data_IF_220126580365
#
_entry.id   IF_220126580365
#
_cell.length_a   1.000
_cell.length_b   1.000
_cell.length_c   1.000
_cell.angle_alpha   90.00
_cell.angle_beta   90.00
_cell.angle_gamma   90.00
#
_symmetry.space_group_name_H-M   'P 1'
#
loop_
_entity.id
_entity.type
_entity.pdbx_description
1 polymer ?
#
# COMPACT_ATOMS: atom_id res chain seq x y z
N UNK A 1 2.76 -6.46 -26.05
CA UNK A 1 3.65 -5.55 -25.88
C UNK A 1 4.63 -5.20 -24.48
N UNK A 2 4.95 -6.63 -24.08
CA UNK A 2 5.45 -6.60 -22.68
C UNK A 2 7.25 -6.78 -23.01
N UNK A 3 7.30 -7.16 -24.24
CA UNK A 3 9.09 -7.33 -24.18
C UNK A 3 9.97 -5.97 -24.74
N UNK A 4 9.43 -4.94 -25.03
CA UNK A 4 10.42 -3.71 -25.52
C UNK A 4 10.45 -2.62 -23.59
N UNK A 5 9.53 -3.10 -23.08
CA UNK A 5 10.00 -2.50 -21.33
C UNK A 5 11.12 -3.02 -20.98
N UNK A 6 12.39 -2.12 -20.35
CA UNK A 6 12.93 -2.85 -19.68
C UNK A 6 12.54 -3.05 -18.39
N UNK A 7 13.42 -4.27 -18.11
CA UNK A 7 12.92 -5.17 -17.16
C UNK A 7 12.35 -4.57 -15.73
N UNK A 8 13.87 -3.00 -15.03
CA UNK A 8 12.39 -2.63 -13.84
C UNK A 8 10.98 -2.34 -14.24
N UNK A 9 10.54 -2.10 -15.41
CA UNK A 9 9.16 -1.51 -15.71
C UNK A 9 8.35 -2.19 -15.97
N UNK A 10 8.83 -3.52 -15.78
CA UNK A 10 7.60 -4.79 -15.91
C UNK A 10 6.93 -4.66 -14.68
N UNK A 11 5.32 -5.20 -14.92
CA UNK A 11 4.52 -4.72 -13.80
C UNK A 11 4.95 -5.75 -12.49
N UNK A 12 5.23 -6.97 -12.63
CA UNK A 12 5.31 -8.13 -12.16
C UNK A 12 6.62 -7.65 -11.11
N UNK A 13 7.75 -6.94 -11.82
CA UNK A 13 9.02 -6.51 -10.71
C UNK A 13 8.94 -5.79 -10.14
N UNK A 14 8.29 -4.66 -11.00
CA UNK A 14 7.70 -3.42 -10.36
C UNK A 14 6.80 -3.48 -9.00
N UNK A 15 5.91 -4.49 -8.94
CA UNK A 15 5.24 -4.74 -7.78
C UNK A 15 5.97 -5.85 -6.64
N UNK A 16 6.90 -6.20 -6.70
CA UNK A 16 8.01 -6.98 -6.47
C UNK A 16 8.65 -5.77 -5.82
N UNK A 17 9.46 -4.86 -6.42
CA UNK A 17 10.21 -3.74 -5.64
C UNK A 17 8.90 -2.82 -4.80
N UNK A 18 8.23 -2.30 -5.29
CA UNK A 18 6.90 -1.68 -4.20
C UNK A 18 6.80 -2.66 -2.65
N UNK A 19 6.92 -3.87 -2.94
CA UNK A 19 6.40 -4.52 -1.96
C UNK A 19 7.96 -4.56 -0.90
N UNK A 20 8.89 -5.53 -1.66
CA UNK A 20 10.31 -5.28 -0.78
C UNK A 20 10.61 -4.01 -0.48
N UNK A 21 10.69 -2.75 -1.27
CA UNK A 21 11.25 -1.85 -1.13
C UNK A 21 10.51 -0.78 -1.16
N UNK A 22 9.22 0.12 -0.29
CA UNK A 22 8.58 0.66 -0.93
C UNK A 22 8.86 2.01 -1.52
N UNK A 23 9.81 2.48 -0.86
CA UNK A 23 10.55 3.94 -1.47
C UNK A 23 10.80 3.49 -2.00
N UNK A 24 11.62 2.87 -2.60
CA UNK A 24 12.54 2.85 -3.97
C UNK A 24 11.48 2.58 -5.24
N UNK A 25 10.34 2.06 -5.36
CA UNK A 25 9.63 1.50 -5.75
C UNK A 25 8.62 2.65 -6.57
N UNK A 26 8.47 3.50 -5.23
CA UNK A 26 7.72 4.84 -5.29
C UNK A 26 8.40 5.92 -6.14
N UNK A 27 9.91 5.81 -6.12
CA UNK A 27 10.44 6.77 -6.65
C UNK A 27 10.78 6.39 -7.83
N UNK A 28 10.83 5.08 -8.08
CA UNK A 28 10.80 4.55 -9.99
C UNK A 28 9.96 4.47 -10.43
N UNK A 29 8.49 4.36 -9.91
CA UNK A 29 7.08 4.60 -10.27
C UNK A 29 7.32 6.30 -11.20
N UNK A 30 7.59 7.47 -9.98
CA UNK A 30 7.25 8.30 -10.18
C UNK A 30 8.21 9.04 -11.11
N UNK A 31 9.39 8.64 -11.35
CA UNK A 31 10.19 8.88 -12.46
C UNK A 31 9.87 8.50 -13.69
N UNK A 32 9.22 6.97 -13.88
CA UNK A 32 8.70 6.91 -14.96
C UNK A 32 7.33 6.63 -15.67
N UNK A 33 6.52 7.82 -14.75
CA UNK A 33 5.37 8.00 -14.78
C UNK A 33 4.54 7.84 -16.18
N UNK A 34 5.35 8.91 -16.91
CA UNK A 34 5.07 9.23 -18.44
C UNK A 34 4.72 7.90 -19.12
N UNK A 35 5.73 6.62 -18.99
CA UNK A 35 5.19 6.00 -19.89
C UNK A 35 4.41 4.36 -19.32
N UNK A 36 3.53 4.92 -18.34
CA UNK A 36 1.97 4.06 -17.82
C UNK A 36 0.83 4.68 -17.88
N UNK A 37 0.31 3.42 -18.58
CA UNK A 37 -1.82 4.49 -18.28
C UNK A 37 -2.11 4.83 -17.37
N UNK A 38 -2.70 5.75 -16.98
CA UNK A 38 -3.75 6.65 -16.04
C UNK A 38 -3.90 5.52 -14.94
N UNK A 39 -4.76 4.55 -15.47
CA UNK A 39 -5.01 3.47 -14.43
C UNK A 39 -4.12 2.70 -13.50
N UNK A 40 -2.83 2.39 -14.73
CA UNK A 40 -2.22 1.79 -13.92
C UNK A 40 -1.03 2.87 -13.08
N UNK A 41 -0.65 3.79 -13.57
CA UNK A 41 -0.07 4.87 -12.44
C UNK A 41 -0.70 4.68 -11.14
N UNK A 42 -2.19 4.82 -11.16
CA UNK A 42 -2.79 4.96 -9.89
C UNK A 42 -2.89 3.94 -8.54
N UNK A 43 -2.99 2.47 -9.50
CA UNK A 43 -2.82 1.57 -8.77
C UNK A 43 -1.44 1.45 -8.09
N UNK A 44 -0.50 1.42 -8.94
CA UNK A 44 0.58 1.21 -8.31
C UNK A 44 0.98 2.26 -7.89
N UNK A 45 0.59 3.68 -7.60
CA UNK A 45 0.58 4.06 -6.55
C UNK A 45 0.24 4.08 -5.56
N UNK A 46 -1.07 4.13 -5.55
CA UNK A 46 -2.39 3.75 -4.23
C UNK A 46 -1.46 2.20 -3.57
N UNK A 47 -0.70 0.93 -4.16
CA UNK A 47 0.06 -0.03 -3.60
C UNK A 47 1.15 0.65 -2.63
N UNK A 48 2.33 0.95 -3.66
CA UNK A 48 3.17 1.73 -3.41
C UNK A 48 3.07 2.84 -1.74
N UNK A 49 1.75 3.18 -1.60
CA UNK A 49 1.57 4.27 -0.70
C UNK A 49 1.32 3.67 0.71
N UNK A 50 0.28 2.52 0.08
CA UNK A 50 -0.26 1.21 1.25
C UNK A 50 1.38 0.78 1.98
N UNK A 51 1.73 0.13 0.77
CA UNK A 51 2.96 -0.27 1.53
C UNK A 51 4.00 0.08 2.48
N UNK A 52 4.46 2.03 1.68
CA UNK A 52 5.16 2.55 2.35
C UNK A 52 4.68 2.80 4.21
N UNK A 53 3.62 2.69 3.85
CA UNK A 53 2.77 3.28 5.51
C UNK A 53 2.90 2.08 6.15
N UNK A 54 2.77 1.38 5.83
CA UNK A 54 2.52 -0.09 6.98
C UNK A 54 4.04 -0.53 7.19
N UNK A 55 5.10 -0.36 6.07
CA UNK A 55 6.57 -0.50 6.42
C UNK A 55 7.31 0.93 7.02
N UNK A 56 6.99 1.99 7.25
CA UNK A 56 7.15 3.07 8.40
C UNK A 56 6.75 2.86 9.49
N UNK A 57 5.37 2.11 9.24
CA UNK A 57 4.93 1.76 10.93
C UNK A 57 5.28 0.62 11.17
N UNK A 58 5.98 -0.65 10.57
CA UNK A 58 7.21 -1.20 10.97
C UNK A 58 8.78 -0.31 11.69
N UNK A 59 8.57 0.57 11.34
CA UNK A 59 10.20 1.37 11.63
C UNK A 59 9.71 2.00 12.94
N UNK A 60 8.46 2.15 13.50
CA UNK A 60 8.02 2.83 15.06
C UNK A 60 8.60 2.23 15.91
N UNK A 61 8.86 2.64 16.49
CA UNK A 61 9.32 1.90 18.29
C UNK A 61 8.24 1.05 18.77
N UNK A 62 8.46 -0.23 19.13
CA UNK A 62 7.27 -1.48 19.30
C UNK A 62 6.54 -0.75 20.11
N UNK A 63 6.80 0.13 21.26
CA UNK A 63 5.32 0.82 22.15
C UNK A 63 4.47 1.38 21.23
N UNK A 64 4.55 2.17 20.24
CA UNK A 64 3.93 2.69 19.67
C UNK A 64 3.21 1.60 18.06
N UNK A 65 4.17 0.95 17.60
CA UNK A 65 3.16 0.15 17.00
C UNK A 65 2.21 -1.04 17.57
N UNK A 66 2.37 -0.99 18.61
CA UNK A 66 1.14 -1.75 19.89
C UNK A 66 -0.21 -1.07 19.65
N UNK A 67 0.15 0.54 19.94
CA UNK A 67 -0.79 1.22 20.19
C UNK A 67 -1.62 1.36 18.63
N UNK A 68 -1.20 1.61 17.94
CA UNK A 68 -1.35 2.08 16.16
C UNK A 68 -2.77 0.44 16.17
N UNK A 69 -1.65 -0.93 16.27
CA UNK A 69 -2.38 -1.93 15.97
C UNK A 69 -3.77 -2.18 17.21
N UNK A 70 -3.48 -1.58 18.25
CA UNK A 70 -4.43 -1.55 19.08
C UNK A 70 -5.80 -0.79 18.40
N UNK A 71 -5.41 0.21 18.24
CA UNK A 71 -6.68 1.57 17.74
C UNK A 71 -7.35 1.14 16.86
N UNK A 72 -6.49 0.62 15.33
CA UNK A 72 -6.88 -0.03 13.96
C UNK A 72 -8.29 -1.38 14.41
N UNK A 73 -7.32 -2.10 15.53
CA UNK A 73 -8.43 -2.68 15.83
C UNK A 73 -9.75 -2.67 16.39
N UNK A 74 -9.29 -1.45 17.62
CA UNK A 74 -10.84 -1.09 18.38
C UNK A 74 -11.69 -0.42 17.04
N UNK A 75 -11.41 0.53 16.40
CA UNK A 75 -11.98 0.85 15.15
C UNK A 75 -12.80 -0.03 14.12
N UNK A 76 -12.51 -1.51 13.67
CA UNK A 76 -12.67 -2.86 12.92
C UNK A 76 -13.83 -3.10 14.14
N UNK A 77 -13.79 -3.28 15.37
CA UNK A 77 -14.77 -4.03 16.11
C UNK A 77 -15.96 -2.67 16.66
N UNK A 78 -15.69 -1.86 16.73
CA UNK A 78 -16.64 -0.59 16.44
C UNK A 78 -17.44 -0.55 15.93
N UNK A 79 -17.07 -0.54 14.71
CA UNK A 79 -17.87 -0.95 13.40
C UNK A 79 -18.60 -2.17 13.44
N UNK A 80 -17.96 -2.83 13.45
CA UNK A 80 -18.84 -4.71 13.28
C UNK A 80 -20.23 -4.22 14.57
N UNK A 81 -19.72 -3.84 15.67
CA UNK A 81 -20.64 -3.68 16.48
C UNK A 81 -21.98 -2.99 16.34
N UNK A 82 -21.46 -1.48 16.08
CA UNK A 82 -22.37 -0.76 15.07
C UNK A 82 -23.01 -1.54 13.92
N UNK A 83 -22.65 -1.80 12.94
CA UNK A 83 -23.11 -2.49 11.85
C UNK A 83 -23.70 -3.84 12.60
N UNK A 84 -23.30 -4.33 13.41
CA UNK A 84 -24.44 -5.70 13.28
C UNK A 84 -25.44 -5.08 14.50
N UNK A 85 -25.53 -3.68 15.46
CA UNK A 85 -26.86 -3.26 16.55
C UNK A 85 -27.63 -2.36 15.33
N UNK A 86 -27.61 -1.64 13.86
CA UNK A 86 -27.62 -1.21 12.77
C UNK A 86 -28.66 -2.50 11.98
N UNK A 87 -28.29 -3.67 12.41
CA UNK A 87 -28.68 -4.73 11.48
C UNK A 87 -29.69 -5.44 12.13
N UNK A 88 -30.11 -5.52 13.37
CA UNK A 88 -30.89 -5.95 14.30
C UNK A 88 -32.45 -5.35 14.88
N UNK A 89 -32.05 -3.58 14.49
CA UNK A 89 -33.42 -2.91 14.31
C UNK A 89 -34.34 -2.50 13.33
#
# INVERSE_FOLDING_TARGET
MENKKPWYLRKKILYFICIVTPPIGYIVLVTNLKKFKQEEKINFLTISTIMTAIWVLKFLPKNIELYVWCLILAIIIGNFILKHFKRTK
#
